data_IF_973605522304
#
_entry.id   IF_973605522304
#
_cell.length_a   1.000
_cell.length_b   1.000
_cell.length_c   1.000
_cell.angle_alpha   90.00
_cell.angle_beta   90.00
_cell.angle_gamma   90.00
#
_symmetry.space_group_name_H-M   'P 1'
#
loop_
_entity.id
_entity.type
_entity.pdbx_description
1 polymer ?
#
# COMPACT_ATOMS: atom_id res chain seq x y z
N UNK A 1 65.43 -42.62 -11.53
CA UNK A 1 65.09 -41.31 -11.97
C UNK A 1 63.06 -41.25 -10.84
N UNK A 2 64.18 -39.83 -10.30
CA UNK A 2 62.54 -39.94 -9.03
C UNK A 2 61.80 -38.83 -9.51
N UNK A 3 60.67 -38.42 -10.15
CA UNK A 3 59.90 -37.30 -10.46
C UNK A 3 59.09 -37.07 -9.23
N UNK A 4 59.78 -36.09 -8.58
CA UNK A 4 59.22 -35.40 -7.59
C UNK A 4 57.68 -34.47 -8.10
N UNK A 5 56.38 -34.66 -7.61
CA UNK A 5 55.32 -34.24 -7.77
C UNK A 5 55.06 -32.72 -6.94
N UNK A 6 55.31 -30.88 -7.84
CA UNK A 6 55.00 -30.06 -6.62
C UNK A 6 53.71 -30.12 -6.33
N UNK A 7 53.04 -29.82 -5.47
CA UNK A 7 51.75 -29.06 -5.04
C UNK A 7 51.11 -27.77 -5.69
N UNK A 8 49.85 -27.85 -6.11
CA UNK A 8 49.26 -27.05 -7.12
C UNK A 8 48.30 -26.56 -5.63
N UNK A 9 48.85 -25.13 -5.95
CA UNK A 9 47.74 -24.37 -4.46
C UNK A 9 46.73 -23.78 -5.28
N UNK A 10 45.55 -24.60 -5.08
CA UNK A 10 44.18 -23.76 -5.56
C UNK A 10 44.12 -22.37 -4.95
N UNK A 11 44.53 -20.92 -5.63
CA UNK A 11 43.76 -19.77 -4.91
C UNK A 11 41.76 -19.38 -5.32
N UNK A 12 41.39 -19.72 -3.68
CA UNK A 12 39.96 -19.18 -3.45
C UNK A 12 39.71 -17.89 -3.91
N UNK A 13 39.44 -17.50 -5.22
CA UNK A 13 38.56 -16.18 -5.41
C UNK A 13 37.52 -15.76 -4.43
N UNK A 14 36.98 -15.34 -3.48
CA UNK A 14 36.06 -15.28 -2.58
C UNK A 14 35.23 -14.30 -3.43
N UNK A 15 34.22 -14.64 -4.11
CA UNK A 15 33.40 -13.62 -4.74
C UNK A 15 32.20 -12.99 -3.94
N UNK A 16 32.52 -11.63 -3.79
CA UNK A 16 31.59 -10.75 -2.69
C UNK A 16 30.11 -11.08 -3.73
N UNK A 17 29.61 -11.24 -3.51
CA UNK A 17 27.56 -11.08 -3.70
C UNK A 17 27.27 -9.96 -3.33
N UNK A 18 27.75 -8.74 -4.40
CA UNK A 18 26.70 -7.08 -4.48
C UNK A 18 24.98 -7.89 -4.59
N UNK A 19 24.36 -7.62 -3.40
CA UNK A 19 22.84 -7.81 -3.02
C UNK A 19 22.23 -6.99 -4.71
N UNK A 20 21.61 -7.38 -5.51
CA UNK A 20 21.27 -6.53 -6.62
C UNK A 20 20.17 -6.06 -5.70
N UNK A 21 19.67 -5.15 -5.90
CA UNK A 21 18.59 -4.43 -5.89
C UNK A 21 17.69 -4.23 -6.43
N UNK A 22 16.33 -4.96 -5.90
CA UNK A 22 15.90 -4.94 -7.89
C UNK A 22 14.96 -3.94 -8.04
N UNK A 23 14.45 -3.36 -9.13
CA UNK A 23 13.59 -2.11 -9.25
C UNK A 23 12.23 -2.40 -8.37
N UNK A 24 11.64 -1.87 -7.45
CA UNK A 24 10.71 -1.90 -6.28
C UNK A 24 9.81 -1.10 -7.29
N UNK A 25 8.69 -1.89 -6.77
CA UNK A 25 7.30 -1.87 -7.84
C UNK A 25 6.71 -0.39 -7.63
N UNK A 26 6.20 0.60 -8.05
CA UNK A 26 5.34 1.83 -8.06
C UNK A 26 4.73 1.60 -6.34
N UNK A 27 4.11 0.66 -6.05
CA UNK A 27 3.01 0.53 -4.66
C UNK A 27 4.00 0.37 -3.50
N UNK A 28 5.25 -0.30 -3.61
CA UNK A 28 6.15 -0.18 -2.51
C UNK A 28 7.10 1.09 -2.99
N UNK A 29 7.11 2.05 -3.40
CA UNK A 29 7.21 2.99 -3.80
C UNK A 29 6.58 4.09 -3.28
N UNK A 30 5.11 4.13 -2.95
CA UNK A 30 3.99 4.82 -3.04
C UNK A 30 4.23 4.56 -1.21
N UNK A 31 4.37 3.33 -0.62
CA UNK A 31 4.25 3.25 0.71
C UNK A 31 5.74 3.76 1.11
N UNK A 32 7.08 3.70 0.70
CA UNK A 32 7.82 4.31 0.93
C UNK A 32 8.10 5.59 1.12
N UNK A 33 7.00 6.50 0.05
CA UNK A 33 7.09 7.97 -0.12
C UNK A 33 6.02 8.26 1.20
N UNK A 34 5.19 7.73 1.01
CA UNK A 34 4.16 8.09 2.81
C UNK A 34 4.59 7.89 3.69
N UNK A 35 5.42 7.05 4.06
CA UNK A 35 6.63 6.31 5.18
C UNK A 35 7.35 7.57 5.40
N UNK A 36 8.17 8.34 4.50
CA UNK A 36 9.00 8.97 4.57
C UNK A 36 8.63 10.07 4.91
N UNK A 37 7.21 10.80 4.51
CA UNK A 37 6.63 12.18 4.21
C UNK A 37 5.93 12.03 5.80
N UNK A 38 5.83 10.86 6.42
CA UNK A 38 5.37 11.01 7.74
C UNK A 38 6.56 11.00 9.44
N UNK A 39 7.65 10.44 8.39
CA UNK A 39 8.73 10.84 9.19
C UNK A 39 9.18 11.93 9.42
N UNK A 40 9.25 13.11 8.06
CA UNK A 40 9.32 14.07 8.03
C UNK A 40 8.75 15.09 8.99
N UNK A 41 7.27 15.23 9.34
CA UNK A 41 6.23 15.46 10.26
C UNK A 41 5.84 14.66 11.63
N UNK A 42 7.73 13.86 11.88
CA UNK A 42 7.71 13.56 13.29
C UNK A 42 6.71 12.69 13.82
N UNK A 43 6.53 11.52 12.53
CA UNK A 43 5.25 10.24 13.20
C UNK A 43 6.60 9.02 12.50
N UNK A 44 6.10 8.23 13.35
CA UNK A 44 6.08 6.83 13.14
C UNK A 44 5.96 5.98 11.53
N UNK A 45 6.61 5.86 10.88
CA UNK A 45 6.33 4.89 10.03
C UNK A 45 5.74 3.54 9.78
N UNK A 46 4.58 3.24 8.74
CA UNK A 46 3.93 2.10 9.77
C UNK A 46 3.81 0.98 8.44
N UNK A 47 4.39 -0.16 9.22
CA UNK A 47 4.56 -1.79 8.47
C UNK A 47 4.03 -2.05 7.28
N UNK A 48 5.08 -2.42 6.10
CA UNK A 48 4.00 -2.57 5.18
C UNK A 48 3.14 -3.47 5.33
N UNK A 49 2.21 -3.68 4.91
CA UNK A 49 0.95 -5.11 5.09
C UNK A 49 0.44 -5.71 3.40
N UNK A 50 1.40 -7.27 3.63
CA UNK A 50 0.48 -8.31 2.32
C UNK A 50 -0.85 -8.04 2.30
N UNK A 51 -1.31 -7.99 3.27
CA UNK A 51 -3.26 -8.40 3.30
C UNK A 51 -3.82 -6.66 2.69
N UNK A 52 -3.05 -5.72 2.83
CA UNK A 52 -3.86 -4.07 3.07
C UNK A 52 -3.38 -4.01 1.37
N UNK A 53 -1.99 -4.44 0.95
CA UNK A 53 -1.25 -4.49 -0.73
C UNK A 53 -2.52 -5.15 -1.43
N UNK A 54 -2.60 -6.04 -0.91
CA UNK A 54 -4.08 -7.05 -1.68
C UNK A 54 -5.25 -6.35 -1.95
N UNK A 55 -5.73 -6.13 -0.85
CA UNK A 55 -6.88 -4.73 -0.87
C UNK A 55 -6.78 -4.18 -1.61
N UNK A 56 -5.35 -3.06 -1.90
CA UNK A 56 -5.38 -1.97 -2.64
C UNK A 56 -5.23 -2.33 -3.79
N UNK A 57 -4.69 -3.26 -4.42
CA UNK A 57 -4.32 -4.11 -5.83
C UNK A 57 -5.53 -4.34 -6.00
N UNK A 58 -6.38 -4.72 -5.37
CA UNK A 58 -7.91 -5.50 -5.97
C UNK A 58 -8.72 -4.32 -6.36
N UNK A 59 -8.78 -3.07 -5.41
CA UNK A 59 -9.62 -1.98 -5.19
C UNK A 59 -9.02 -1.34 -6.62
N UNK A 60 -7.97 -1.15 -6.73
CA UNK A 60 -7.45 -0.51 -8.34
C UNK A 60 -7.94 -1.00 -9.48
N UNK A 61 -7.74 -2.10 -9.44
CA UNK A 61 -7.97 -3.02 -10.73
C UNK A 61 -9.91 -2.71 -10.58
N UNK A 62 -10.53 -2.62 -9.81
CA UNK A 62 -12.40 -2.66 -9.58
C UNK A 62 -12.52 -1.13 -10.35
N UNK A 63 -11.65 -0.03 -9.40
CA UNK A 63 -11.35 1.43 -10.35
C UNK A 63 -11.25 1.54 -11.48
N UNK A 64 -10.00 0.96 -12.17
CA UNK A 64 -9.77 1.22 -13.59
C UNK A 64 -11.12 0.24 -14.25
N UNK A 65 -11.85 -0.92 -13.86
CA UNK A 65 -12.40 -1.54 -14.48
C UNK A 65 -14.11 -0.97 -14.80
N UNK A 66 -14.86 -0.59 -13.57
CA UNK A 66 -15.51 0.05 -13.13
C UNK A 66 -15.55 1.11 -12.41
N UNK A 67 -15.23 2.43 -13.12
CA UNK A 67 -14.93 3.56 -12.84
C UNK A 67 -16.59 4.18 -12.01
N UNK A 68 -16.22 4.69 -10.90
CA UNK A 68 -17.34 5.51 -9.94
C UNK A 68 -18.06 6.28 -11.16
N UNK A 69 -19.13 6.63 -10.66
CA UNK A 69 -20.36 7.68 -11.55
C UNK A 69 -21.56 8.18 -10.80
N UNK A 70 -22.24 9.27 -11.37
CA UNK A 70 -22.72 9.98 -10.32
C UNK A 70 -22.37 10.17 -9.10
N UNK A 71 -23.10 9.83 -8.19
CA UNK A 71 -22.39 10.48 -7.00
C UNK A 71 -21.65 9.63 -6.18
N UNK A 72 -21.79 8.14 -6.81
CA UNK A 72 -20.41 7.63 -5.93
C UNK A 72 -19.21 8.25 -6.39
N UNK A 73 -18.01 7.98 -5.38
CA UNK A 73 -16.76 8.20 -5.43
C UNK A 73 -15.89 6.86 -5.24
N UNK A 74 -14.15 7.87 -5.43
CA UNK A 74 -13.19 6.71 -5.77
C UNK A 74 -12.92 5.43 -4.86
N UNK A 75 -14.08 5.86 -3.28
CA UNK A 75 -14.05 4.68 -2.18
C UNK A 75 -15.19 3.83 -2.56
N UNK A 76 -15.86 3.73 -3.66
CA UNK A 76 -17.05 2.84 -4.14
C UNK A 76 -16.26 1.97 -4.47
N UNK A 77 -16.95 0.77 -4.32
CA UNK A 77 -16.86 -0.88 -4.96
C UNK A 77 -17.68 -1.49 -5.22
N UNK A 78 -17.29 -1.82 -7.00
CA UNK A 78 -18.19 -2.22 -7.96
C UNK A 78 -19.15 -3.49 -7.50
N UNK A 79 -19.71 -4.18 -8.49
CA UNK A 79 -20.30 -5.65 -8.21
C UNK A 79 -19.08 -6.81 -8.95
N UNK A 80 -18.14 -6.22 -9.37
CA UNK A 80 -16.98 -6.84 -10.36
C UNK A 80 -16.12 -7.72 -9.87
N UNK A 81 -16.66 -8.23 -8.28
CA UNK A 81 -16.02 -9.07 -7.86
C UNK A 81 -16.20 -9.88 -6.37
N UNK A 82 -15.61 -10.53 -5.62
CA UNK A 82 -15.96 -11.02 -4.45
C UNK A 82 -16.20 -10.70 -3.54
N UNK A 83 -16.62 -9.76 -3.21
CA UNK A 83 -16.93 -8.52 -2.46
C UNK A 83 -18.33 -7.99 -2.34
N UNK A 84 -18.67 -7.50 -1.25
CA UNK A 84 -19.67 -6.44 -0.99
C UNK A 84 -19.65 -4.98 -1.73
N UNK A 85 -20.47 -4.82 -3.02
CA UNK A 85 -20.26 -4.02 -3.63
C UNK A 85 -21.55 -2.53 -2.69
N UNK A 86 -20.54 -1.35 -3.22
CA UNK A 86 -20.87 0.03 -2.89
C UNK A 86 -21.64 1.03 -3.45
N UNK A 87 -21.90 2.23 -3.43
CA UNK A 87 -21.48 3.36 -3.73
C UNK A 87 -21.09 4.21 -2.30
N UNK A 88 -19.85 4.72 -2.62
CA UNK A 88 -19.84 5.69 -1.34
C UNK A 88 -20.16 7.14 -1.52
N UNK A 89 -20.61 7.94 -0.87
CA UNK A 89 -21.05 9.38 -1.43
C UNK A 89 -20.07 10.32 -0.54
N UNK A 90 -20.15 11.63 -0.45
CA UNK A 90 -19.21 12.43 0.23
C UNK A 90 -19.49 12.67 1.62
N UNK A 91 -20.90 12.42 2.23
CA UNK A 91 -21.19 11.93 3.34
C UNK A 91 -20.28 11.67 3.89
N UNK A 92 -19.95 10.76 3.94
CA UNK A 92 -19.28 9.07 4.51
C UNK A 92 -20.61 8.66 5.18
N UNK A 93 -21.59 8.40 4.86
CA UNK A 93 -22.39 7.47 5.69
C UNK A 93 -22.50 5.81 5.19
N UNK A 94 -21.72 5.77 4.40
CA UNK A 94 -21.16 4.48 3.53
C UNK A 94 -20.06 4.18 4.30
N UNK A 95 -19.48 4.66 5.49
CA UNK A 95 -18.14 4.37 5.21
C UNK A 95 -17.80 3.05 5.79
N UNK A 96 -18.64 2.17 6.38
CA UNK A 96 -18.68 0.82 6.65
C UNK A 96 -18.31 -0.25 4.84
N UNK A 97 -18.50 0.31 3.68
CA UNK A 97 -18.36 0.13 2.62
C UNK A 97 -16.59 -0.39 2.61
N UNK A 98 -15.98 0.49 2.70
CA UNK A 98 -14.42 1.02 3.18
C UNK A 98 -13.68 -0.11 4.02
N UNK A 99 -14.29 -0.06 5.43
CA UNK A 99 -14.04 -0.39 6.47
C UNK A 99 -13.86 -1.58 6.34
N UNK A 100 -14.99 -2.37 5.83
CA UNK A 100 -15.11 -4.19 5.35
C UNK A 100 -13.90 -4.95 4.90
N UNK A 101 -13.52 -3.90 3.83
CA UNK A 101 -13.10 -4.68 2.95
C UNK A 101 -11.68 -5.48 3.20
N UNK A 102 -10.58 -5.07 3.86
CA UNK A 102 -9.40 -6.13 4.55
C UNK A 102 -10.32 -7.60 4.95
N UNK A 103 -11.47 -7.41 5.76
CA UNK A 103 -12.26 -8.68 6.43
C UNK A 103 -12.39 -9.20 4.84
N UNK A 104 -13.27 -8.33 3.62
CA UNK A 104 -14.08 -9.15 2.76
C UNK A 104 -12.53 -10.12 1.33
N UNK A 105 -12.08 -8.69 1.03
CA UNK A 105 -10.72 -9.71 0.37
C UNK A 105 -9.76 -10.60 0.76
N UNK A 106 -9.08 -10.66 2.15
CA UNK A 106 -8.45 -11.21 2.76
C UNK A 106 -8.73 -12.70 3.46
N UNK A 107 -9.95 -13.14 3.48
CA UNK A 107 -10.71 -14.17 3.32
C UNK A 107 -10.98 -14.14 5.26
N UNK A 108 -10.51 -12.93 5.89
CA UNK A 108 -10.33 -12.76 7.27
C UNK A 108 -9.13 -13.26 7.90
N UNK A 109 -8.27 -13.03 7.05
CA UNK A 109 -6.91 -12.93 7.53
C UNK A 109 -6.55 -11.23 8.28
N UNK A 110 -6.88 -10.22 7.63
CA UNK A 110 -6.91 -8.80 7.97
C UNK A 110 -8.63 -9.01 8.80
N UNK A 111 -8.60 -8.86 10.24
CA UNK A 111 -9.74 -8.78 10.53
C UNK A 111 -9.84 -7.53 11.05
N UNK A 112 -9.29 -6.66 11.09
CA UNK A 112 -9.46 -5.05 11.37
C UNK A 112 -9.75 -4.03 10.02
N UNK A 113 -10.89 -3.18 10.62
CA UNK A 113 -10.83 -1.83 9.97
C UNK A 113 -9.54 -1.61 8.28
N UNK A 114 -10.50 -1.15 7.64
CA UNK A 114 -9.35 -0.87 6.72
C UNK A 114 -9.75 0.85 6.19
N UNK A 115 -8.87 1.79 6.13
CA UNK A 115 -8.99 3.51 6.00
C UNK A 115 -8.51 3.64 5.14
N UNK A 116 -8.96 4.19 3.74
CA UNK A 116 -8.50 4.40 2.32
C UNK A 116 -8.25 5.94 1.92
N UNK A 117 -7.08 6.30 1.42
CA UNK A 117 -7.38 7.63 0.70
C UNK A 117 -6.80 6.80 -0.65
N UNK A 118 -7.42 7.95 -1.46
CA UNK A 118 -7.44 7.16 -3.09
C UNK A 118 -7.07 8.58 -3.53
N UNK A 119 -6.42 8.44 -4.92
CA UNK A 119 -6.23 9.76 -5.68
C UNK A 119 -6.34 9.38 -7.27
N UNK A 120 -6.89 9.80 -7.95
CA UNK A 120 -7.71 9.72 -9.49
C UNK A 120 -6.92 10.59 -10.39
N UNK A 121 -6.38 10.57 -11.53
CA UNK A 121 -5.69 11.46 -12.52
C UNK A 121 -5.78 10.81 -13.57
N UNK A 122 -4.58 11.35 -14.66
CA UNK A 122 -3.96 10.73 -16.06
C UNK A 122 -2.50 10.92 -15.84
N UNK A 123 -2.23 9.62 -16.20
CA UNK A 123 -0.46 9.17 -15.74
C UNK A 123 -0.40 9.10 -14.57
N UNK A 124 -1.22 8.83 -13.56
CA UNK A 124 -0.76 8.83 -12.32
C UNK A 124 0.84 8.12 -11.67
N UNK A 125 1.16 8.61 -10.85
CA UNK A 125 2.67 7.91 -10.39
C UNK A 125 2.51 8.09 -8.72
N UNK A 126 3.11 7.30 -8.14
CA UNK A 126 3.39 7.62 -6.37
C UNK A 126 3.53 9.59 -6.25
N UNK A 127 4.85 9.76 -7.12
CA UNK A 127 5.21 11.54 -6.78
C UNK A 127 3.52 12.18 -6.64
N UNK A 128 3.06 11.80 -8.29
CA UNK A 128 1.95 12.75 -8.19
C UNK A 128 0.64 12.25 -7.28
N UNK A 129 0.35 11.06 -6.80
CA UNK A 129 -0.68 10.86 -5.96
C UNK A 129 -0.38 11.58 -4.76
N UNK A 130 1.24 11.61 -3.91
CA UNK A 130 1.70 11.53 -2.82
C UNK A 130 1.43 13.33 -2.99
N UNK A 131 1.76 14.06 -4.00
CA UNK A 131 1.68 15.63 -3.70
C UNK A 131 0.05 15.63 -3.80
N UNK A 132 -0.42 15.07 -4.72
CA UNK A 132 -2.39 15.36 -4.28
C UNK A 132 -2.97 15.44 -2.69
N UNK A 133 -2.33 13.94 -2.44
CA UNK A 133 -3.08 13.80 -0.67
C UNK A 133 -2.07 15.13 0.07
N UNK A 134 -0.95 15.84 0.16
CA UNK A 134 -0.53 16.20 0.93
C UNK A 134 -1.01 18.00 0.88
N UNK A 135 -1.34 18.18 -0.43
CA UNK A 135 -2.39 19.36 -0.82
C UNK A 135 -4.03 19.64 -0.18
N UNK A 136 -4.49 18.04 0.06
CA UNK A 136 -5.71 17.85 0.24
C UNK A 136 -5.92 17.69 2.00
N UNK A 137 -6.29 19.16 2.86
CA UNK A 137 -6.55 19.32 4.35
C UNK A 137 -7.25 17.76 4.46
N UNK A 138 -8.05 16.88 3.80
CA UNK A 138 -8.33 15.33 4.24
C UNK A 138 -7.33 14.69 4.27
N UNK A 139 -6.89 14.43 2.94
CA UNK A 139 -6.18 13.36 2.81
C UNK A 139 -5.25 13.25 3.99
N UNK A 140 -4.52 14.42 3.91
CA UNK A 140 -3.51 14.74 4.65
C UNK A 140 -3.70 14.34 6.11
N UNK A 141 -4.68 14.79 6.78
CA UNK A 141 -5.25 14.41 8.14
C UNK A 141 -5.07 13.57 8.29
N UNK A 142 -5.30 12.35 6.95
CA UNK A 142 -5.11 10.66 7.55
C UNK A 142 -3.83 10.00 7.99
N UNK A 143 -2.70 10.97 6.40
CA UNK A 143 -1.13 10.32 6.64
C UNK A 143 -0.90 10.75 7.88
N UNK A 144 -0.86 12.26 8.06
CA UNK A 144 -0.29 12.85 9.35
C UNK A 144 -0.68 12.58 10.95
N UNK A 145 -2.30 11.97 10.94
CA UNK A 145 -2.96 11.55 12.37
C UNK A 145 -2.84 13.23 12.82
N UNK A 146 -3.89 14.10 12.18
CA UNK A 146 -4.16 14.77 12.61
C UNK A 146 -5.75 15.30 13.09
N UNK A 147 -6.04 16.23 13.54
CA UNK A 147 -8.14 16.24 13.74
C UNK A 147 -8.32 15.10 14.48
N UNK A 148 -9.17 14.56 13.77
CA UNK A 148 -10.05 13.51 14.11
C UNK A 148 -9.49 12.43 14.31
N UNK A 149 -7.98 12.33 13.90
CA UNK A 149 -7.31 10.89 13.36
C UNK A 149 -6.32 11.10 14.76
N UNK A 150 -6.18 12.18 15.92
CA UNK A 150 -4.79 12.22 16.56
C UNK A 150 -4.73 10.96 17.25
N UNK A 151 -5.87 10.26 18.01
CA UNK A 151 -5.15 9.26 18.45
C UNK A 151 -4.99 8.07 17.72
N UNK A 152 -5.33 7.76 16.53
CA UNK A 152 -4.59 6.74 15.84
C UNK A 152 -3.38 6.45 15.72
N UNK A 153 -3.12 5.46 16.20
CA UNK A 153 -1.85 4.20 15.64
C UNK A 153 -1.90 3.57 14.32
N UNK A 154 -1.52 3.87 13.31
CA UNK A 154 -1.55 2.92 12.17
C UNK A 154 -0.05 2.03 12.35
N UNK A 155 -0.94 0.68 12.01
CA UNK A 155 0.08 0.22 12.18
C UNK A 155 0.35 -1.14 10.97
N UNK A 156 -0.43 -1.07 10.36
CA UNK A 156 -0.71 -1.60 9.13
C UNK A 156 -0.92 -1.08 7.55
N UNK A 157 0.22 -0.92 6.62
CA UNK A 157 -0.01 -0.08 5.36
C UNK A 157 0.06 -0.97 4.22
N UNK A 158 -0.58 -0.43 3.34
CA UNK A 158 -0.64 -0.88 2.39
C UNK A 158 -1.25 0.09 0.94
N UNK A 159 -0.62 -0.45 -0.26
CA UNK A 159 -0.45 0.15 -1.19
C UNK A 159 -1.02 0.12 -2.92
N UNK A 160 -1.41 0.82 -3.60
CA UNK A 160 -1.86 -0.03 -5.30
C UNK A 160 -1.51 1.66 -6.24
N UNK A 161 -1.13 1.00 -7.07
CA UNK A 161 -0.57 2.39 -8.16
C UNK A 161 -0.73 1.75 -9.52
N UNK A 162 -1.88 2.51 -10.61
CA UNK A 162 -2.59 2.02 -11.51
C UNK A 162 -2.32 3.60 -12.39
N UNK A 163 -3.01 3.33 -14.22
CA UNK A 163 -2.83 4.22 -14.75
C UNK A 163 -3.51 5.34 -14.45
N UNK A 164 -4.84 5.34 -14.34
CA UNK A 164 -5.16 6.46 -13.37
C UNK A 164 -5.74 6.82 -12.05
N UNK A 165 -5.49 5.83 -11.18
CA UNK A 165 -5.54 5.40 -9.55
C UNK A 165 -4.42 5.59 -8.98
N UNK A 166 -4.46 6.02 -7.94
CA UNK A 166 -3.15 5.03 -6.46
C UNK A 166 -4.37 5.60 -5.06
N UNK A 167 -4.25 4.29 -4.49
CA UNK A 167 -4.88 4.26 -3.61
C UNK A 167 -3.79 3.68 -2.07
N UNK A 168 -4.27 4.13 -0.95
CA UNK A 168 -3.42 3.64 0.06
C UNK A 168 -4.30 2.74 1.36
N UNK A 169 -4.15 2.37 1.72
CA UNK A 169 -5.08 1.71 2.66
C UNK A 169 -4.12 1.53 4.31
N UNK A 170 -4.75 1.93 5.21
CA UNK A 170 -4.22 2.06 6.92
C UNK A 170 -5.17 1.30 7.41
N UNK A 171 -4.61 0.75 8.61
CA UNK A 171 -5.14 -0.19 9.72
C UNK A 171 -4.70 -0.21 11.03
N UNK A 172 -5.13 -0.43 11.93
CA UNK A 172 -5.02 -0.05 13.42
C UNK A 172 -4.33 -0.85 13.92
N UNK A 173 -4.25 -2.30 13.41
CA UNK A 173 -4.25 -3.66 13.83
C UNK A 173 -3.12 -4.20 13.00
N UNK A 174 -1.81 -4.82 13.75
CA UNK A 174 -1.05 -5.06 13.17
C UNK A 174 -1.38 -6.27 11.78
N UNK A 175 -0.64 -6.32 10.52
CA UNK A 175 -1.16 -7.34 9.75
C UNK A 175 -0.10 -8.63 10.41
N UNK A 176 -1.35 -9.58 10.62
CA UNK A 176 -1.15 -10.88 10.87
C UNK A 176 -0.01 -12.06 9.62
N UNK A 177 -0.29 -11.75 8.25
CA UNK A 177 0.49 -12.01 7.82
C UNK A 177 2.00 -11.40 7.04
N UNK A 178 2.34 -10.81 8.10
CA UNK A 178 3.92 -10.09 7.98
C UNK A 178 4.35 -11.25 8.51
N UNK A 179 5.81 -11.65 8.00
CA UNK A 179 6.65 -12.89 7.93
C UNK A 179 5.87 -14.25 7.80
N UNK A 180 4.99 -14.54 7.35
CA UNK A 180 4.72 -15.79 6.41
C UNK A 180 5.00 -15.87 5.06
#
# INVERSE_FOLDING_TARGET
>A
MNHRIAPVTLAFFSAIAVAQDRPRSADEQLIRMVNAYRVEQGLNPVASSPSLTQVAVDHVKDLERMPPNGQCNNHSWSSAGDWTSCCYTADHAQARCMWDKPREITGGVYRGNGYEIAHHGSGVTPETALRGWQSSSGHNSVIVNNGKWADVHWKAIGAAVSEHYAVVWFGKEADPAIGR
#
